data_IF_265496769675
#
_entry.id   IF_265496769675
#
_cell.length_a   1.000
_cell.length_b   1.000
_cell.length_c   1.000
_cell.angle_alpha   90.00
_cell.angle_beta   90.00
_cell.angle_gamma   90.00
#
_symmetry.space_group_name_H-M   'P 1'
#
loop_
_entity.id
_entity.type
_entity.pdbx_description
1 polymer ?
#
# COMPACT_ATOMS: atom_id res chain seq x y z
N UNK A 1 -20.77 44.31 -14.99
CA UNK A 1 -21.33 43.82 -13.81
C UNK A 1 -20.65 41.77 -14.00
N UNK A 2 -19.32 41.60 -14.22
CA UNK A 2 -19.17 40.05 -13.90
C UNK A 2 -17.67 39.73 -13.67
N UNK A 3 -17.27 39.80 -12.72
CA UNK A 3 -15.84 39.66 -11.76
C UNK A 3 -15.93 38.08 -12.01
N UNK A 4 -15.07 37.61 -13.52
CA UNK A 4 -14.48 36.60 -13.73
C UNK A 4 -13.20 36.07 -12.63
N UNK A 5 -13.60 35.11 -11.88
CA UNK A 5 -12.57 34.27 -10.93
C UNK A 5 -11.61 34.61 -11.20
N UNK A 6 -9.80 34.54 -10.83
CA UNK A 6 -8.80 34.04 -11.33
C UNK A 6 -9.01 32.32 -10.88
N UNK A 7 -8.33 31.51 -11.67
CA UNK A 7 -8.90 30.19 -11.82
C UNK A 7 -7.17 29.57 -11.37
N UNK A 8 -7.28 29.49 -9.87
CA UNK A 8 -6.07 28.58 -9.14
C UNK A 8 -5.99 27.40 -10.12
N UNK A 9 -4.70 27.26 -10.31
CA UNK A 9 -3.84 25.99 -11.42
C UNK A 9 -4.68 25.03 -10.19
N UNK A 10 -5.26 23.99 -10.97
CA UNK A 10 -5.59 22.40 -10.16
C UNK A 10 -4.00 21.80 -10.32
N UNK A 11 -3.88 21.19 -9.35
CA UNK A 11 -3.09 20.99 -8.53
C UNK A 11 -2.61 19.56 -9.67
N UNK A 12 -1.95 19.45 -10.25
CA UNK A 12 -1.35 18.75 -11.43
C UNK A 12 -1.82 17.05 -10.79
N UNK A 13 -2.56 16.45 -11.29
CA UNK A 13 -2.75 14.66 -11.17
C UNK A 13 -1.83 13.83 -12.08
N UNK A 14 -0.19 14.46 -11.48
CA UNK A 14 0.47 13.14 -11.41
C UNK A 14 0.64 12.46 -10.38
N UNK A 15 0.14 11.52 -11.03
CA UNK A 15 0.06 9.99 -9.72
C UNK A 15 1.60 9.54 -9.33
N UNK A 16 1.75 10.86 -8.36
CA UNK A 16 2.87 10.01 -7.69
C UNK A 16 2.77 8.78 -7.36
N UNK A 17 4.27 8.25 -7.90
CA UNK A 17 4.37 6.43 -8.72
C UNK A 17 4.34 6.33 -6.93
N UNK A 18 2.70 5.73 -6.03
CA UNK A 18 3.42 4.76 -5.12
C UNK A 18 3.86 3.29 -5.51
N UNK A 19 4.55 3.38 -4.28
CA UNK A 19 5.81 1.81 -4.28
C UNK A 19 3.92 0.76 -4.19
N UNK A 20 3.75 -0.12 -5.12
CA UNK A 20 2.62 -0.95 -5.35
C UNK A 20 2.33 -1.72 -3.97
N UNK A 21 3.64 -2.31 -2.98
CA UNK A 21 3.52 -2.80 -1.90
C UNK A 21 3.46 -2.20 -0.77
N UNK A 22 3.65 -0.90 -0.45
CA UNK A 22 3.29 0.02 0.44
C UNK A 22 2.47 1.40 0.45
N UNK A 23 2.27 1.40 -0.94
CA UNK A 23 0.92 2.91 -0.75
C UNK A 23 -0.44 2.43 -0.08
N UNK A 24 -1.07 3.39 -0.25
CA UNK A 24 -2.06 3.51 0.67
C UNK A 24 -3.52 3.79 -0.06
N UNK A 25 -3.37 4.12 -1.06
CA UNK A 25 -4.52 4.31 -2.60
C UNK A 25 -4.97 3.23 -2.54
N UNK A 26 -6.32 3.61 -2.70
CA UNK A 26 -7.52 2.18 -3.38
C UNK A 26 -6.81 1.37 -4.40
N UNK A 27 -6.47 2.49 -5.67
CA UNK A 27 -5.73 1.63 -6.62
C UNK A 27 -4.43 0.81 -6.84
N UNK A 28 -3.61 1.52 -5.13
CA UNK A 28 -2.33 0.25 -5.16
C UNK A 28 -2.86 -0.97 -4.36
N UNK A 29 -4.22 -0.53 -3.92
CA UNK A 29 -4.07 -1.67 -3.13
C UNK A 29 -4.99 -2.71 -3.69
N UNK A 30 -5.53 -2.52 -4.99
CA UNK A 30 -5.89 -3.23 -5.94
C UNK A 30 -4.77 -3.89 -6.45
N UNK A 31 -3.87 -2.96 -6.69
CA UNK A 31 -2.87 -3.59 -7.77
C UNK A 31 -2.03 -4.58 -7.24
N UNK A 32 -1.85 -4.44 -5.76
CA UNK A 32 -1.16 -5.55 -4.87
C UNK A 32 -1.76 -6.40 -4.49
N UNK A 33 -3.11 -6.81 -4.62
CA UNK A 33 -4.01 -7.85 -3.95
C UNK A 33 -3.92 -8.67 -5.40
N UNK A 34 -3.60 -8.29 -6.72
CA UNK A 34 -3.64 -8.94 -7.97
C UNK A 34 -1.99 -9.46 -8.00
N UNK A 35 -1.31 -8.43 -7.89
CA UNK A 35 0.23 -8.96 -7.37
C UNK A 35 0.36 -10.04 -6.64
N UNK A 36 -0.18 -10.26 -5.40
CA UNK A 36 -0.20 -11.13 -4.47
C UNK A 36 -1.12 -12.60 -4.74
N UNK A 37 -1.95 -12.57 -5.78
CA UNK A 37 -3.14 -13.49 -6.36
C UNK A 37 -2.02 -14.02 -7.62
N UNK A 38 -1.12 -13.30 -8.01
CA UNK A 38 -0.50 -13.81 -9.49
C UNK A 38 0.89 -14.60 -9.19
N UNK A 39 1.74 -13.46 -8.06
CA UNK A 39 2.93 -13.66 -7.96
C UNK A 39 3.59 -14.40 -6.88
N UNK A 40 2.67 -14.15 -5.69
CA UNK A 40 2.29 -14.78 -4.69
C UNK A 40 2.05 -16.59 -4.71
N UNK A 41 0.78 -16.07 -4.80
CA UNK A 41 -0.06 -17.67 -4.42
C UNK A 41 0.12 -18.53 -6.12
N UNK A 42 0.48 -17.92 -7.38
CA UNK A 42 0.55 -18.52 -8.64
C UNK A 42 -0.76 -18.72 -9.06
N UNK A 43 -2.03 -18.20 -8.97
CA UNK A 43 -3.28 -18.05 -9.08
C UNK A 43 -3.47 -17.14 -9.97
N UNK A 44 -4.39 -17.07 -10.94
CA UNK A 44 -4.98 -17.07 -11.87
C UNK A 44 -6.52 -16.54 -11.37
N UNK A 45 -7.16 -15.22 -11.49
CA UNK A 45 -8.32 -14.79 -10.65
C UNK A 45 -9.58 -15.53 -11.42
N UNK A 46 -9.78 -16.20 -12.77
CA UNK A 46 -10.47 -17.02 -13.19
C UNK A 46 -10.75 -18.87 -12.56
N UNK A 47 -9.38 -18.78 -11.83
CA UNK A 47 -9.61 -20.54 -10.87
C UNK A 47 -9.20 -20.06 -9.32
N UNK A 48 -9.27 -18.75 -8.86
CA UNK A 48 -8.98 -18.38 -8.11
C UNK A 48 -10.45 -18.50 -6.73
N UNK A 49 -10.11 -19.23 -5.27
CA UNK A 49 -11.21 -19.51 -4.79
C UNK A 49 -11.56 -18.29 -3.55
N UNK A 50 -12.67 -18.32 -2.97
CA UNK A 50 -12.41 -17.16 -1.71
C UNK A 50 -11.02 -17.45 -0.78
N UNK A 51 -10.86 -18.68 -0.23
CA UNK A 51 -9.11 -18.65 0.10
C UNK A 51 -8.31 -18.44 -0.38
N UNK A 52 -7.88 -18.60 -1.51
CA UNK A 52 -6.90 -17.39 -2.31
C UNK A 52 -7.16 -16.10 -2.34
N UNK A 53 -7.79 -15.45 -2.97
CA UNK A 53 -8.35 -14.29 -2.63
C UNK A 53 -8.57 -13.71 -0.98
N UNK A 54 -8.72 -14.46 0.27
CA UNK A 54 -8.20 -14.34 1.50
C UNK A 54 -6.70 -13.94 1.92
N UNK A 55 -6.24 -14.85 1.44
CA UNK A 55 -4.66 -15.25 1.25
C UNK A 55 -4.23 -14.01 0.67
N UNK A 56 -4.44 -13.34 -0.54
CA UNK A 56 -3.64 -12.17 -1.28
C UNK A 56 -3.88 -11.05 -0.22
N UNK A 57 -4.98 -11.24 0.13
CA UNK A 57 -5.50 -10.05 1.01
C UNK A 57 -4.35 -9.75 2.01
N UNK A 58 -4.50 -11.03 2.87
CA UNK A 58 -3.64 -11.14 4.06
C UNK A 58 -2.34 -10.86 3.94
N UNK A 59 -1.59 -11.09 2.83
CA UNK A 59 -0.39 -10.77 2.21
C UNK A 59 -0.01 -9.16 2.24
N UNK A 60 -1.09 -8.59 1.21
CA UNK A 60 -1.61 -7.16 1.38
C UNK A 60 -1.31 -6.20 2.08
N UNK A 61 -1.74 -6.73 3.17
CA UNK A 61 -1.68 -5.80 4.18
C UNK A 61 -0.89 -6.31 5.48
N UNK A 62 0.15 -7.05 5.67
CA UNK A 62 1.11 -7.91 6.04
C UNK A 62 2.37 -7.08 5.47
N UNK A 63 1.90 -6.55 3.83
CA UNK A 63 3.50 -5.79 3.46
C UNK A 63 3.24 -4.58 4.05
N UNK A 64 2.34 -3.62 4.52
CA UNK A 64 2.51 -2.66 5.07
C UNK A 64 2.38 -2.29 6.41
N UNK A 65 1.59 -3.37 7.43
CA UNK A 65 2.10 -3.88 8.57
C UNK A 65 3.55 -3.74 8.43
N UNK A 66 4.74 -4.68 7.79
CA UNK A 66 5.96 -5.11 7.77
C UNK A 66 7.02 -3.70 7.86
N UNK A 67 6.44 -2.80 6.74
CA UNK A 67 7.22 -1.70 6.81
C UNK A 67 7.07 -0.82 7.73
N UNK A 68 6.03 -0.63 8.80
CA UNK A 68 5.73 0.02 9.52
C UNK A 68 6.54 -0.61 10.90
N UNK A 69 6.29 -1.61 11.19
CA UNK A 69 6.84 -2.56 11.94
C UNK A 69 8.85 -2.44 11.78
N UNK A 70 9.16 -2.60 10.50
CA UNK A 70 10.76 -2.34 10.14
C UNK A 70 11.16 -0.65 10.39
N UNK A 71 10.43 0.26 10.68
CA UNK A 71 10.22 1.60 10.71
C UNK A 71 10.69 1.42 12.09
N UNK A 72 9.48 1.18 13.15
CA UNK A 72 9.74 0.76 14.53
C UNK A 72 10.82 0.22 15.35
N UNK A 73 11.63 -0.48 14.64
CA UNK A 73 12.45 -1.32 15.12
C UNK A 73 13.77 -0.41 14.71
N UNK A 74 13.87 0.30 13.30
CA UNK A 74 14.73 0.80 13.21
C UNK A 74 15.25 1.98 14.13
N UNK A 75 14.12 2.56 14.64
CA UNK A 75 13.84 3.70 15.73
C UNK A 75 14.16 3.46 17.07
N UNK A 76 13.45 1.83 17.49
CA UNK A 76 14.40 1.64 18.62
C UNK A 76 15.41 1.24 18.53
N UNK A 77 16.30 0.75 17.40
CA UNK A 77 17.72 0.55 17.52
C UNK A 77 18.72 1.77 17.18
N UNK A 78 18.07 2.95 16.97
CA UNK A 78 18.41 4.48 16.95
C UNK A 78 18.78 4.77 18.45
N UNK A 79 17.57 4.82 19.19
CA UNK A 79 17.40 5.27 20.30
C UNK A 79 18.22 4.36 21.41
N UNK A 80 19.22 5.05 22.36
CA UNK A 80 19.31 3.84 23.31
C UNK A 80 18.43 3.61 24.20
N UNK A 81 17.21 3.03 24.04
CA UNK A 81 16.03 2.49 24.95
C UNK A 81 15.95 1.04 25.26
N UNK A 82 15.44 1.42 26.89
CA UNK A 82 15.32 -0.14 27.22
C UNK A 82 14.07 -0.68 26.75
N UNK A 83 14.40 -2.03 25.89
CA UNK A 83 13.32 -2.79 25.41
C UNK A 83 13.43 -3.76 26.51
N UNK A 84 12.10 -3.63 26.70
CA UNK A 84 11.24 -5.25 27.31
C UNK A 84 10.64 -6.85 26.59
N UNK A 85 11.55 -7.31 26.85
CA UNK A 85 11.11 -8.65 26.52
C UNK A 85 9.98 -9.62 27.05
#
# INVERSE_FOLDING_TARGET
MKKSKPQVPSPSKNPEYEPTRTGLSPDTLARALRDNLYYTLGRMPAVATPQDWYAALAYTVRDRLLQRWIKTVQTLMKQDIRVVS
#
